data_IF_707449104546
#
_entry.id   IF_707449104546
#
_cell.length_a   1.000
_cell.length_b   1.000
_cell.length_c   1.000
_cell.angle_alpha   90.00
_cell.angle_beta   90.00
_cell.angle_gamma   90.00
#
_symmetry.space_group_name_H-M   'P 1'
#
loop_
_entity.id
_entity.type
_entity.pdbx_description
1 polymer ?
#
# COMPACT_ATOMS: atom_id res chain seq x y z
N UNK A 1 -1.36 -6.57 42.43
CA UNK A 1 -0.91 -5.06 42.17
C UNK A 1 -0.21 -5.19 41.50
N UNK A 2 -0.12 -5.33 39.87
CA UNK A 2 0.79 -5.23 39.21
C UNK A 2 1.52 -4.16 39.14
N UNK A 3 2.56 -4.08 38.31
CA UNK A 3 4.03 -3.08 37.83
C UNK A 3 3.24 -1.76 37.58
N UNK A 4 2.12 -1.99 36.70
CA UNK A 4 1.43 -0.90 36.32
C UNK A 4 0.92 0.20 37.24
N UNK A 5 0.57 -0.41 38.11
CA UNK A 5 -0.35 0.53 39.02
C UNK A 5 0.66 1.25 40.09
N UNK A 6 1.99 0.67 40.01
CA UNK A 6 2.85 1.67 40.84
C UNK A 6 3.37 2.90 40.00
N UNK A 7 3.52 2.86 38.64
CA UNK A 7 3.57 3.86 38.06
C UNK A 7 2.80 5.07 37.40
N UNK A 8 1.74 5.02 38.04
CA UNK A 8 0.42 5.33 38.17
C UNK A 8 0.14 6.53 39.29
N UNK A 9 0.73 5.63 40.07
CA UNK A 9 0.71 6.19 41.48
C UNK A 9 1.93 7.42 41.75
N UNK A 10 3.07 6.75 40.83
CA UNK A 10 3.89 7.79 40.86
C UNK A 10 3.97 8.78 39.72
N UNK A 11 3.66 8.91 38.66
CA UNK A 11 3.11 9.62 38.09
C UNK A 11 2.07 11.04 38.73
N UNK A 12 0.86 10.47 39.56
CA UNK A 12 0.03 11.39 40.32
C UNK A 12 0.78 12.10 41.49
N UNK A 13 1.66 11.64 41.78
CA UNK A 13 2.69 12.10 43.03
C UNK A 13 3.49 13.82 42.28
N UNK A 14 3.96 13.08 41.02
CA UNK A 14 4.69 14.12 40.40
C UNK A 14 3.40 15.26 39.77
N UNK A 15 2.36 14.93 39.79
CA UNK A 15 1.64 16.39 39.15
C UNK A 15 1.40 17.33 40.54
N UNK A 16 1.36 16.65 41.89
CA UNK A 16 1.22 17.43 43.16
C UNK A 16 2.49 18.38 43.15
N UNK A 17 3.90 18.49 43.10
CA UNK A 17 4.53 19.04 43.13
C UNK A 17 4.94 20.08 42.02
N UNK A 18 4.24 21.83 42.27
CA UNK A 18 4.33 22.20 41.54
C UNK A 18 5.86 23.23 41.38
N UNK A 19 6.67 22.60 41.00
CA UNK A 19 8.01 23.05 40.83
C UNK A 19 8.48 23.25 39.67
N UNK A 20 9.10 24.70 39.49
CA UNK A 20 9.04 25.12 38.48
C UNK A 20 10.04 23.95 37.26
N UNK A 21 11.06 23.15 37.61
CA UNK A 21 12.00 22.50 37.53
C UNK A 21 10.90 21.31 36.97
N UNK A 22 9.94 20.92 37.17
CA UNK A 22 8.97 19.87 36.13
C UNK A 22 8.82 20.65 35.23
N UNK A 23 8.50 21.68 34.94
CA UNK A 23 8.48 21.94 33.49
C UNK A 23 9.21 21.88 32.76
N UNK A 24 10.50 21.84 33.23
CA UNK A 24 11.11 21.90 32.24
C UNK A 24 11.87 20.44 31.89
N UNK A 25 11.47 19.87 33.06
CA UNK A 25 11.83 18.14 32.59
C UNK A 25 10.50 17.51 31.59
N UNK A 26 9.31 17.99 32.20
CA UNK A 26 8.20 17.88 31.05
C UNK A 26 8.28 18.31 29.45
N UNK A 27 9.04 19.41 29.29
CA UNK A 27 9.40 20.06 28.28
C UNK A 27 10.71 19.49 27.31
N UNK A 28 11.54 18.66 28.27
CA UNK A 28 12.85 17.88 27.94
C UNK A 28 12.43 16.67 27.62
N UNK A 29 11.41 16.04 27.83
CA UNK A 29 11.09 14.51 27.45
C UNK A 29 10.17 15.08 26.59
N UNK A 30 9.24 15.82 26.53
CA UNK A 30 8.58 16.07 25.41
C UNK A 30 10.12 16.27 23.96
N UNK A 31 10.60 17.08 23.94
CA UNK A 31 12.06 17.73 23.34
C UNK A 31 12.71 16.25 23.13
N UNK A 32 13.13 15.14 23.92
CA UNK A 32 13.77 14.24 23.71
C UNK A 32 12.95 13.14 22.92
N UNK A 33 11.85 12.74 23.28
CA UNK A 33 10.72 12.08 22.21
C UNK A 33 10.56 12.88 21.00
N UNK A 34 11.23 13.52 20.61
CA UNK A 34 11.04 14.65 19.38
C UNK A 34 12.29 14.39 18.30
N UNK A 35 13.41 14.76 18.90
CA UNK A 35 14.61 14.22 19.10
C UNK A 35 15.17 13.10 18.54
N UNK A 36 14.54 12.19 19.43
CA UNK A 36 14.78 11.11 18.42
C UNK A 36 13.96 9.86 17.84
N UNK A 37 12.65 10.98 16.65
CA UNK A 37 12.05 10.49 15.98
C UNK A 37 12.96 11.08 14.44
N UNK A 38 13.28 12.20 14.26
CA UNK A 38 13.31 12.98 13.13
C UNK A 38 14.46 12.76 12.26
N UNK A 39 15.62 11.67 13.08
CA UNK A 39 17.11 11.47 12.11
C UNK A 39 16.64 9.59 12.04
N UNK A 40 15.83 9.07 12.11
CA UNK A 40 15.87 8.00 10.79
C UNK A 40 16.08 8.32 9.41
N UNK A 41 17.32 8.53 8.57
CA UNK A 41 17.74 8.77 7.65
C UNK A 41 16.47 8.24 6.89
N UNK A 42 15.51 9.20 5.89
CA UNK A 42 14.71 8.76 5.04
C UNK A 42 15.57 7.94 3.62
N UNK A 43 15.22 7.04 4.10
CA UNK A 43 15.69 5.68 3.64
C UNK A 43 15.20 5.76 2.09
N UNK A 44 16.27 5.34 1.17
CA UNK A 44 15.76 5.36 0.00
C UNK A 44 15.31 3.60 -0.43
N UNK A 45 14.05 2.98 0.52
CA UNK A 45 13.20 2.29 0.86
C UNK A 45 12.24 2.09 -0.52
N UNK A 46 11.39 3.36 -0.66
CA UNK A 46 10.93 3.71 -1.58
C UNK A 46 11.00 3.86 -3.25
N UNK A 47 12.11 3.09 -3.35
CA UNK A 47 12.39 2.89 -5.00
C UNK A 47 12.11 1.47 -5.28
N UNK A 48 12.43 0.42 -4.66
CA UNK A 48 12.01 -1.29 -5.05
C UNK A 48 10.43 -1.03 -5.17
N UNK A 49 9.98 -0.45 -4.56
CA UNK A 49 8.63 -0.65 -4.52
C UNK A 49 7.75 0.15 -5.71
N UNK A 50 8.08 1.00 -6.17
CA UNK A 50 8.10 2.14 -7.16
C UNK A 50 8.55 1.01 -8.71
N UNK A 51 9.34 0.45 -8.53
CA UNK A 51 9.76 -0.53 -9.42
C UNK A 51 8.64 -1.35 -9.69
N UNK A 52 8.87 -1.83 -8.72
CA UNK A 52 7.63 -3.05 -8.72
C UNK A 52 5.96 -3.21 -9.18
N UNK A 53 5.93 -1.79 -8.86
CA UNK A 53 4.65 -1.44 -8.95
C UNK A 53 4.38 -1.20 -10.35
N UNK A 54 5.30 -0.33 -11.21
CA UNK A 54 5.18 -0.05 -12.42
C UNK A 54 5.61 -0.99 -13.49
N UNK A 55 6.08 -2.08 -12.59
CA UNK A 55 6.35 -3.69 -12.99
C UNK A 55 4.83 -4.06 -13.77
N UNK A 56 4.23 -4.35 -12.57
CA UNK A 56 2.65 -4.61 -12.51
C UNK A 56 1.83 -4.44 -13.32
N UNK A 57 1.65 -2.80 -13.03
CA UNK A 57 1.02 -1.65 -14.33
C UNK A 57 1.53 -2.07 -15.65
N UNK A 58 2.86 -2.27 -15.90
CA UNK A 58 3.53 -2.67 -17.11
C UNK A 58 2.97 -3.75 -17.78
N UNK A 59 2.41 -5.09 -16.76
CA UNK A 59 2.05 -6.36 -17.68
C UNK A 59 0.83 -6.80 -17.69
N UNK A 60 0.06 -5.34 -16.68
CA UNK A 60 -1.45 -5.14 -16.90
C UNK A 60 -1.67 -4.61 -18.51
N UNK A 61 -1.34 -3.72 -18.19
CA UNK A 61 -1.06 -2.86 -19.51
C UNK A 61 -0.91 -4.07 -21.17
N UNK A 62 -0.05 -4.59 -20.72
CA UNK A 62 0.73 -5.30 -21.57
C UNK A 62 -0.73 -6.76 -21.98
N UNK A 63 -0.83 -7.37 -20.43
CA UNK A 63 -2.21 -8.23 -21.01
C UNK A 63 -2.92 -7.76 -21.14
N UNK A 64 -4.11 -6.50 -21.16
CA UNK A 64 -4.69 -5.93 -21.52
C UNK A 64 -4.75 -5.66 -22.77
N UNK A 65 -4.02 -5.10 -23.15
CA UNK A 65 -3.69 -4.65 -24.60
C UNK A 65 -4.10 -6.12 -25.64
N UNK A 66 -3.34 -6.88 -25.19
CA UNK A 66 -3.37 -8.16 -26.04
C UNK A 66 -4.46 -9.02 -26.28
N UNK A 67 -5.61 -9.06 -24.47
CA UNK A 67 -6.81 -9.21 -24.68
C UNK A 67 -7.48 -8.67 -25.82
N UNK A 68 -7.41 -6.89 -25.57
CA UNK A 68 -8.42 -6.01 -26.19
C UNK A 68 -7.98 -6.49 -28.05
N UNK A 69 -6.83 -6.62 -28.39
CA UNK A 69 -6.31 -6.91 -29.60
C UNK A 69 -6.60 -7.89 -30.12
N UNK A 70 -6.95 -9.05 -29.15
CA UNK A 70 -7.53 -10.71 -29.66
C UNK A 70 -9.17 -11.25 -29.74
N UNK A 71 -9.47 -9.97 -29.00
CA UNK A 71 -11.27 -9.56 -29.18
C UNK A 71 -11.44 -8.83 -30.14
N UNK A 72 -10.74 -7.65 -30.85
CA UNK A 72 -10.84 -7.23 -32.51
C UNK A 72 -10.74 -7.60 -33.03
N UNK A 73 -9.38 -8.54 -33.20
CA UNK A 73 -9.42 -9.45 -34.49
C UNK A 73 -10.51 -10.36 -34.51
N UNK A 74 -11.29 -11.23 -33.57
CA UNK A 74 -12.50 -12.03 -33.81
C UNK A 74 -13.34 -11.37 -34.13
N UNK A 75 -13.84 -10.86 -33.48
CA UNK A 75 -15.09 -9.36 -34.00
C UNK A 75 -14.80 -9.39 -35.31
N UNK A 76 -13.82 -8.19 -35.82
CA UNK A 76 -13.39 -8.12 -37.17
C UNK A 76 -13.63 -9.97 -38.29
N UNK A 77 -13.22 -10.62 -37.81
CA UNK A 77 -12.96 -12.09 -38.16
C UNK A 77 -14.88 -12.18 -38.60
N UNK A 78 -15.45 -11.99 -37.45
CA UNK A 78 -17.17 -12.46 -38.02
C UNK A 78 -17.96 -11.24 -38.18
N UNK A 79 -17.50 -9.92 -38.72
CA UNK A 79 -17.91 -9.16 -39.31
C UNK A 79 -18.05 -9.42 -41.20
N UNK A 80 -16.85 -9.66 -41.05
CA UNK A 80 -15.80 -10.26 -42.74
C UNK A 80 -16.93 -11.21 -42.76
N UNK A 81 -17.04 -12.19 -41.74
CA UNK A 81 -17.96 -13.41 -42.31
C UNK A 81 -19.30 -13.02 -42.24
N UNK A 82 -19.83 -12.24 -41.62
CA UNK A 82 -21.31 -12.12 -41.74
C UNK A 82 -21.23 -11.15 -43.09
N UNK A 83 -20.32 -10.38 -43.63
CA UNK A 83 -20.55 -9.40 -44.92
C UNK A 83 -20.43 -10.58 -46.25
N UNK A 84 -19.39 -12.05 -45.97
CA UNK A 84 -19.34 -11.93 -47.47
C UNK A 84 -20.97 -13.41 -47.24
N UNK A 85 -21.56 -13.69 -45.80
CA UNK A 85 -22.70 -14.57 -45.72
C UNK A 85 -24.02 -13.57 -46.33
N UNK A 86 -23.54 -12.40 -46.52
CA UNK A 86 -24.76 -11.33 -47.08
C UNK A 86 -25.03 -11.27 -48.31
N UNK A 87 -23.58 -11.97 -49.11
CA UNK A 87 -23.63 -12.74 -50.42
C UNK A 87 -24.79 -13.59 -50.65
N UNK A 88 -25.15 -14.33 -49.58
CA UNK A 88 -26.03 -15.44 -50.16
C UNK A 88 -27.09 -15.35 -49.64
N UNK A 89 -27.17 -13.92 -49.02
CA UNK A 89 -29.13 -13.35 -48.49
C UNK A 89 -29.65 -13.15 -50.43
N UNK A 90 -29.10 -12.95 -51.56
CA UNK A 90 -29.35 -12.34 -52.42
C UNK A 90 -30.39 -13.67 -53.14
N UNK A 91 -29.81 -14.84 -52.71
CA UNK A 91 -30.94 -16.07 -54.08
C UNK A 91 -31.58 -16.71 -53.29
N UNK A 92 -32.13 -16.62 -51.97
CA UNK A 92 -33.57 -17.07 -51.64
C UNK A 92 -34.55 -16.50 -52.16
N UNK A 93 -34.54 -14.80 -52.64
CA UNK A 93 -36.05 -14.38 -52.78
C UNK A 93 -36.35 -14.33 -54.51
N UNK A 94 -35.48 -15.43 -54.94
CA UNK A 94 -35.47 -16.21 -56.19
C UNK A 94 -36.78 -17.11 -56.28
N UNK A 95 -37.91 -17.32 -55.22
CA UNK A 95 -39.08 -17.77 -55.53
C UNK A 95 -39.40 -17.43 -56.65
N UNK A 96 -40.20 -18.35 -57.80
CA UNK A 96 -40.67 -18.38 -58.37
C UNK A 96 -41.90 -17.64 -58.54
N UNK A 97 -42.62 -16.55 -59.17
CA UNK A 97 -43.84 -16.40 -59.09
C UNK A 97 -44.37 -17.40 -60.33
N UNK A 98 -45.18 -18.80 -59.51
CA UNK A 98 -45.85 -19.55 -60.47
C UNK A 98 -45.83 -20.50 -59.34
N UNK A 99 -46.25 -21.54 -58.33
CA UNK A 99 -47.01 -22.35 -57.72
C UNK A 99 -47.83 -21.80 -56.32
N UNK A 100 -48.79 -21.89 -56.50
CA UNK A 100 -50.42 -21.53 -55.90
C UNK A 100 -50.02 -22.37 -54.38
N UNK A 101 -50.20 -21.40 -53.28
CA UNK A 101 -49.79 -21.80 -51.81
C UNK A 101 -51.01 -22.78 -51.32
N UNK A 102 -52.04 -23.46 -51.29
CA UNK A 102 -53.35 -24.07 -51.27
C UNK A 102 -52.89 -25.75 -50.52
N UNK A 103 -51.49 -26.16 -50.45
CA UNK A 103 -51.30 -27.20 -49.88
C UNK A 103 -50.13 -26.92 -48.63
N UNK A 104 -49.97 -25.96 -47.68
CA UNK A 104 -49.13 -25.95 -46.73
C UNK A 104 -49.64 -27.15 -45.36
N UNK A 105 -48.71 -28.41 -45.14
CA UNK A 105 -49.08 -29.04 -44.26
C UNK A 105 -48.95 -28.26 -42.32
N UNK A 106 -49.93 -27.85 -41.85
CA UNK A 106 -49.78 -27.38 -40.36
C UNK A 106 -49.03 -28.20 -39.76
N UNK A 107 -47.89 -28.15 -40.06
CA UNK A 107 -46.35 -28.60 -38.92
C UNK A 107 -45.50 -27.11 -39.16
N UNK A 108 -45.75 -26.44 -38.99
CA UNK A 108 -44.91 -25.51 -38.84
C UNK A 108 -43.50 -26.16 -38.22
N UNK A 109 -42.44 -26.21 -39.10
CA UNK A 109 -40.97 -27.00 -39.09
C UNK A 109 -40.58 -25.62 -38.71
N UNK A 110 -39.83 -25.29 -37.20
CA UNK A 110 -39.03 -24.65 -36.80
C UNK A 110 -38.08 -24.12 -38.00
N UNK A 111 -38.00 -22.92 -37.92
CA UNK A 111 -37.10 -22.25 -39.10
C UNK A 111 -35.80 -22.65 -38.28
N UNK A 112 -34.76 -23.58 -38.71
CA UNK A 112 -33.86 -23.88 -37.95
C UNK A 112 -32.77 -22.82 -37.87
N UNK A 113 -32.82 -21.48 -38.24
CA UNK A 113 -31.75 -20.05 -38.12
C UNK A 113 -32.08 -19.49 -37.02
N UNK A 114 -32.93 -19.54 -36.76
CA UNK A 114 -33.08 -18.57 -35.20
C UNK A 114 -32.18 -19.29 -34.13
N UNK A 115 -32.19 -20.62 -33.91
CA UNK A 115 -31.63 -21.09 -32.53
C UNK A 115 -30.04 -21.00 -33.27
N UNK A 116 -29.71 -21.31 -33.86
CA UNK A 116 -28.49 -20.85 -34.16
C UNK A 116 -27.61 -19.87 -34.20
N UNK A 117 -28.67 -18.54 -34.07
CA UNK A 117 -28.11 -16.94 -33.78
C UNK A 117 -28.26 -17.20 -32.23
N UNK A 118 -28.95 -17.72 -31.35
CA UNK A 118 -28.97 -17.55 -30.06
C UNK A 118 -27.59 -18.54 -29.25
N UNK A 119 -27.12 -19.78 -30.26
CA UNK A 119 -26.21 -20.33 -29.72
C UNK A 119 -24.95 -19.32 -29.91
N UNK A 120 -24.51 -19.59 -30.65
CA UNK A 120 -23.38 -18.31 -30.66
C UNK A 120 -23.21 -17.05 -30.13
N UNK A 121 -24.38 -16.11 -29.51
CA UNK A 121 -24.36 -15.12 -28.72
C UNK A 121 -24.18 -15.54 -27.35
N UNK A 122 -24.48 -17.09 -26.98
CA UNK A 122 -24.22 -17.50 -25.21
C UNK A 122 -22.72 -17.91 -25.53
N UNK A 123 -21.98 -18.35 -26.71
CA UNK A 123 -20.89 -18.83 -26.67
C UNK A 123 -19.99 -17.71 -26.49
N UNK A 124 -20.08 -16.96 -27.56
CA UNK A 124 -19.16 -15.58 -26.65
C UNK A 124 -19.12 -14.63 -25.98
N UNK A 125 -20.05 -15.02 -25.22
CA UNK A 125 -20.47 -14.22 -24.16
C UNK A 125 -20.22 -15.23 -22.66
N UNK A 126 -19.79 -16.55 -22.73
CA UNK A 126 -19.24 -17.49 -21.82
C UNK A 126 -17.32 -17.08 -22.02
N UNK A 127 -17.19 -16.86 -23.61
CA UNK A 127 -15.74 -16.92 -23.96
C UNK A 127 -15.22 -15.54 -23.27
N UNK A 128 -16.41 -14.44 -23.15
CA UNK A 128 -15.65 -13.17 -22.45
C UNK A 128 -15.83 -13.05 -21.07
N UNK A 129 -16.83 -13.76 -20.56
CA UNK A 129 -16.63 -13.73 -19.20
C UNK A 129 -15.92 -14.46 -18.45
N UNK A 130 -14.94 -15.75 -18.78
CA UNK A 130 -13.48 -16.23 -18.84
C UNK A 130 -12.73 -15.74 -19.06
N UNK A 131 -12.38 -14.66 -19.98
CA UNK A 131 -11.17 -13.70 -20.02
C UNK A 131 -11.40 -12.73 -19.44
N UNK A 132 -12.37 -12.40 -19.16
CA UNK A 132 -12.60 -10.77 -17.74
C UNK A 132 -11.97 -11.15 -16.87
N UNK A 133 -13.10 -12.53 -16.09
CA UNK A 133 -12.43 -13.59 -14.91
C UNK A 133 -11.51 -13.62 -14.69
N UNK A 134 -10.40 -14.22 -15.37
CA UNK A 134 -8.80 -14.29 -15.70
C UNK A 134 -8.52 -12.91 -15.46
N UNK A 135 -8.73 -12.26 -16.28
CA UNK A 135 -8.06 -11.43 -16.31
C UNK A 135 -7.91 -10.18 -14.72
N UNK A 136 -9.31 -10.42 -14.49
CA UNK A 136 -9.26 -10.29 -12.80
C UNK A 136 -8.78 -10.56 -11.71
N UNK A 137 -8.43 -12.26 -11.92
CA UNK A 137 -7.65 -13.66 -11.10
C UNK A 137 -6.44 -12.71 -10.94
N UNK A 138 -5.89 -12.37 -12.06
CA UNK A 138 -4.29 -12.51 -12.43
C UNK A 138 -3.97 -11.26 -11.28
N UNK A 139 -4.13 -10.52 -10.99
CA UNK A 139 -3.38 -9.80 -9.55
C UNK A 139 -3.57 -10.41 -8.29
N UNK A 140 -4.36 -11.10 -8.16
CA UNK A 140 -4.60 -12.01 -7.31
C UNK A 140 -3.66 -13.08 -6.79
N UNK A 141 -3.79 -14.23 -8.57
CA UNK A 141 -2.53 -14.96 -8.68
C UNK A 141 -1.40 -14.43 -8.81
N UNK A 142 -0.66 -13.13 -8.55
CA UNK A 142 0.06 -12.19 -8.98
C UNK A 142 1.15 -12.47 -7.30
N UNK A 143 -0.48 -11.68 -6.45
CA UNK A 143 -0.05 -11.46 -4.76
C UNK A 143 0.21 -13.01 -4.41
N UNK A 144 -0.55 -14.26 -5.06
CA UNK A 144 -0.16 -15.29 -4.33
C UNK A 144 0.82 -16.10 -4.63
N UNK A 145 1.59 -15.92 -5.38
CA UNK A 145 2.86 -16.22 -5.90
C UNK A 145 3.82 -16.49 -5.23
N UNK A 146 4.67 -17.01 -4.79
CA UNK A 146 5.63 -17.86 -3.68
C UNK A 146 6.42 -16.31 -3.55
N UNK A 147 7.14 -15.96 -4.73
CA UNK A 147 8.28 -15.35 -4.99
C UNK A 147 7.89 -14.34 -4.90
N UNK A 148 6.69 -13.36 -5.08
CA UNK A 148 5.95 -12.30 -4.63
C UNK A 148 5.76 -11.88 -3.08
N UNK A 149 5.73 -13.16 -2.61
CA UNK A 149 5.11 -12.94 -1.28
C UNK A 149 6.71 -12.98 -0.49
N UNK A 150 7.74 -13.23 -0.98
CA UNK A 150 9.23 -13.10 -0.18
C UNK A 150 9.29 -11.60 -0.57
N UNK A 151 8.86 -10.81 -1.80
CA UNK A 151 9.23 -9.34 -1.90
C UNK A 151 8.62 -8.46 -1.03
N UNK A 152 6.89 -8.73 -1.25
CA UNK A 152 6.31 -8.32 -0.13
C UNK A 152 6.45 -8.25 1.11
N UNK A 153 6.72 -9.25 1.88
CA UNK A 153 7.55 -9.91 3.37
C UNK A 153 8.67 -9.78 3.50
N UNK A 154 9.23 -8.52 2.64
CA UNK A 154 10.57 -8.35 2.98
C UNK A 154 10.67 -6.86 4.11
N UNK A 155 9.32 -6.65 3.77
CA UNK A 155 8.77 -5.75 5.81
C UNK A 155 9.93 -6.43 6.38
N UNK A 156 10.96 -5.75 7.29
CA UNK A 156 11.05 -5.90 8.35
C UNK A 156 10.27 -6.56 9.37
N UNK A 157 9.96 -7.89 10.02
CA UNK A 157 9.35 -7.89 11.09
C UNK A 157 9.24 -6.70 11.75
N UNK A 158 7.95 -6.50 12.20
CA UNK A 158 7.36 -5.34 13.34
C UNK A 158 7.02 -6.03 14.28
N UNK A 159 7.55 -5.30 15.74
CA UNK A 159 6.79 -5.54 16.90
C UNK A 159 6.77 -4.19 17.52
N UNK A 160 6.47 -4.81 19.17
CA UNK A 160 5.55 -3.71 19.82
C UNK A 160 6.75 -3.40 21.26
N UNK A 161 7.37 -2.53 21.15
CA UNK A 161 8.29 -2.09 22.28
C UNK A 161 7.52 -2.12 23.95
N UNK A 162 8.33 -1.75 24.80
CA UNK A 162 7.83 -2.23 26.31
C UNK A 162 6.59 -1.01 26.39
N UNK A 163 6.63 0.11 25.96
CA UNK A 163 5.74 1.26 25.57
C UNK A 163 4.50 0.83 24.56
N UNK A 164 4.58 -0.07 23.56
CA UNK A 164 3.26 -0.86 22.73
C UNK A 164 3.41 0.67 21.57
N UNK A 165 4.66 1.05 20.64
CA UNK A 165 5.10 1.42 19.91
C UNK A 165 5.95 0.45 18.83
N UNK A 166 4.90 0.71 17.63
CA UNK A 166 5.22 -0.17 16.54
C UNK A 166 6.70 0.14 16.25
N UNK A 167 7.57 -0.83 16.35
CA UNK A 167 8.83 -0.69 16.13
C UNK A 167 9.30 -1.97 14.88
N UNK A 168 10.39 -1.71 14.29
CA UNK A 168 11.32 -2.82 13.40
C UNK A 168 11.83 -3.75 14.39
N UNK A 169 11.07 -4.70 14.47
CA UNK A 169 12.06 -6.20 15.38
C UNK A 169 13.03 -6.20 15.08
N UNK A 170 14.51 -5.71 16.05
CA UNK A 170 16.11 -6.29 15.52
C UNK A 170 15.72 -7.54 15.58
N UNK A 171 16.92 -8.01 14.84
CA UNK A 171 17.73 -9.51 15.11
C UNK A 171 18.48 -9.72 16.37
N UNK A 172 18.77 -10.55 17.13
CA UNK A 172 19.35 -10.70 18.19
C UNK A 172 20.44 -10.36 18.18
N UNK A 173 21.19 -10.20 16.91
CA UNK A 173 22.78 -9.28 16.93
C UNK A 173 22.58 -7.61 16.44
N UNK A 174 22.05 -7.22 16.21
CA UNK A 174 21.04 -5.62 15.82
C UNK A 174 21.11 -5.38 17.06
N UNK A 175 20.17 -5.93 18.16
CA UNK A 175 20.09 -5.94 19.57
C UNK A 175 20.93 -5.68 20.73
N UNK A 176 21.69 -6.57 20.64
CA UNK A 176 23.27 -6.64 20.94
C UNK A 176 24.15 -5.29 20.58
N UNK A 177 24.37 -5.13 19.13
CA UNK A 177 24.98 -3.95 18.90
C UNK A 177 24.34 -2.97 19.07
N UNK A 178 22.90 -2.29 19.21
CA UNK A 178 22.00 -1.17 19.57
C UNK A 178 22.48 -1.43 21.51
N UNK A 179 22.68 -2.60 22.10
CA UNK A 179 23.04 -2.37 23.46
C UNK A 179 24.09 -1.92 24.03
N UNK A 180 24.75 -2.05 23.06
CA UNK A 180 26.72 -1.49 23.28
C UNK A 180 26.30 -0.15 23.33
N UNK A 181 25.75 0.25 21.91
CA UNK A 181 25.68 1.93 21.84
C UNK A 181 24.98 2.83 22.36
N UNK A 182 23.38 1.87 23.31
CA UNK A 182 22.71 2.99 24.10
C UNK A 182 23.54 3.39 25.27
N UNK A 183 24.63 2.95 25.56
CA UNK A 183 25.38 3.45 27.24
C UNK A 183 26.34 4.84 26.32
N UNK A 184 26.72 4.45 25.14
CA UNK A 184 27.72 5.55 25.05
C UNK A 184 26.44 7.34 24.50
N UNK A 185 25.63 6.74 24.07
CA UNK A 185 24.44 7.56 23.59
C UNK A 185 23.76 8.07 24.76
N UNK A 186 23.63 7.61 25.98
CA UNK A 186 23.25 8.33 27.23
C UNK A 186 24.12 8.78 28.32
N UNK A 187 25.15 8.53 27.91
CA UNK A 187 26.57 8.83 27.94
C UNK A 187 27.05 10.84 27.76
N UNK A 188 26.74 10.22 26.72
CA UNK A 188 27.10 11.75 25.62
C UNK A 188 25.93 12.62 25.32
N UNK A 189 24.52 12.57 26.02
CA UNK A 189 23.51 13.50 26.22
C UNK A 189 23.58 13.77 27.66
N UNK A 190 23.91 12.69 28.89
CA UNK A 190 24.76 13.51 30.32
C UNK A 190 25.82 14.42 29.82
N UNK A 191 26.48 14.00 29.24
CA UNK A 191 27.92 15.17 29.05
C UNK A 191 27.42 16.63 28.37
N UNK A 192 26.82 16.69 27.57
CA UNK A 192 25.91 17.75 26.63
C UNK A 192 25.23 18.15 27.77
N UNK A 193 24.43 17.79 28.50
CA UNK A 193 23.42 18.46 29.44
C UNK A 193 24.48 19.32 31.05
N UNK A 194 25.49 18.19 30.83
CA UNK A 194 26.59 19.18 31.95
C UNK A 194 26.94 20.16 31.70
N UNK A 195 27.65 20.33 30.35
CA UNK A 195 28.35 21.20 29.50
C UNK A 195 27.30 22.60 29.61
N UNK A 196 25.93 22.46 28.96
CA UNK A 196 24.76 23.58 28.80
C UNK A 196 24.59 23.78 30.25
N UNK A 197 24.80 23.37 31.57
CA UNK A 197 24.34 23.53 33.07
C UNK A 197 25.31 24.81 33.17
N UNK A 198 26.53 24.58 32.81
CA UNK A 198 28.14 24.87 33.38
C UNK A 198 27.91 26.21 32.48
N UNK A 199 27.62 25.69 31.42
CA UNK A 199 27.80 27.80 30.56
C UNK A 199 26.29 28.77 31.23
N UNK A 200 25.43 27.68 31.54
CA UNK A 200 24.08 28.68 31.99
C UNK A 200 24.61 29.47 33.45
N UNK A 201 25.10 28.80 34.18
CA UNK A 201 25.83 28.90 36.08
C UNK A 201 26.98 30.20 35.72
N UNK A 202 28.15 30.40 34.44
CA UNK A 202 29.26 30.56 34.48
C UNK A 202 28.36 32.08 33.80
N UNK A 203 27.55 32.53 33.06
CA UNK A 203 26.38 33.26 32.65
C UNK A 203 25.84 34.04 34.13
N UNK A 204 25.28 33.25 34.88
CA UNK A 204 24.44 33.90 35.96
C UNK A 204 25.74 34.58 36.58
N UNK A 205 26.91 34.45 37.31
CA UNK A 205 27.90 34.70 37.84
C UNK A 205 28.62 36.02 37.21
N UNK A 206 28.58 36.26 36.19
CA UNK A 206 29.33 37.00 35.44
C UNK A 206 28.40 38.45 35.29
N UNK A 207 27.10 38.55 35.12
CA UNK A 207 26.07 39.21 35.27
C UNK A 207 26.07 39.73 37.04
N UNK A 208 26.32 38.89 38.03
CA UNK A 208 26.00 38.91 39.13
C UNK A 208 27.24 39.75 39.54
N UNK A 209 28.20 39.35 39.21
CA UNK A 209 29.36 40.35 39.40
C UNK A 209 29.55 41.84 38.74
N UNK A 210 28.90 41.99 37.50
CA UNK A 210 28.88 43.00 37.05
C UNK A 210 27.93 44.16 37.51
N UNK A 211 27.08 43.57 38.10
CA UNK A 211 25.67 44.09 38.51
C UNK A 211 26.27 44.74 40.25
N UNK A 212 27.27 43.79 41.08
CA UNK A 212 27.68 44.30 42.52
C UNK A 212 28.38 45.10 42.28
N UNK A 213 29.82 45.16 40.92
CA UNK A 213 30.15 46.60 40.64
C UNK A 213 30.06 47.77 40.55
N UNK A 214 28.87 47.82 39.90
CA UNK A 214 27.82 48.89 39.80
C UNK A 214 26.94 49.39 40.70
N UNK A 215 27.44 48.64 41.88
CA UNK A 215 26.76 48.81 43.25
C UNK A 215 27.82 49.86 44.65
N UNK A 216 28.90 50.05 44.10
CA UNK A 216 29.67 50.37 45.52
C UNK A 216 30.46 52.19 44.34
N UNK A 217 29.66 53.33 44.80
CA UNK A 217 29.85 54.38 44.55
C UNK A 217 31.63 54.74 44.85
#
# INVERSE_FOLDING_TARGET
>A
GGPAHLFELERSRLRRSGTPLKQELLKQSALASHVGASELPAGKRGGALRKLVAYDLAVFAFCYGWGVVNLWTKVRAIDCDVTDCGLFQKDYHTVHPGHHPDHLPSGAAHAPGIDLLKDWRFWMTLDFSETTYSLLLFPFALLCARPLKRYLTHAKPTGYDRHGALCVALTAAEMEEKSKLVPQAEQAAAAAIQARVRGVTRGATSTAEEAAAALIP
#
